data_IF_023143347133
#
_entry.id   IF_023143347133
#
_cell.length_a   1.000
_cell.length_b   1.000
_cell.length_c   1.000
_cell.angle_alpha   90.00
_cell.angle_beta   90.00
_cell.angle_gamma   90.00
#
_symmetry.space_group_name_H-M   'P 1'
#
loop_
_entity.id
_entity.type
_entity.pdbx_description
1 polymer ?
#
# COMPACT_ATOMS: atom_id res chain seq x y z
N UNK A 1 15.11 -3.97 7.76
CA UNK A 1 14.74 -3.65 6.15
C UNK A 1 15.05 -2.66 5.78
N UNK A 2 16.26 -2.68 4.60
CA UNK A 2 16.50 -1.14 4.24
C UNK A 2 15.83 -0.64 3.57
N UNK A 3 15.49 1.01 3.46
CA UNK A 3 14.78 1.98 2.53
C UNK A 3 15.68 1.86 1.16
N UNK A 4 15.73 0.30 0.71
CA UNK A 4 16.27 0.32 -0.87
C UNK A 4 15.22 0.51 -2.04
N UNK A 5 15.68 0.76 -2.97
CA UNK A 5 14.84 1.05 -4.20
C UNK A 5 13.79 -0.14 -4.39
N UNK A 6 13.94 -1.24 -3.93
CA UNK A 6 12.28 -2.26 -3.74
C UNK A 6 10.98 -2.05 -2.68
N UNK A 7 11.31 -1.30 -2.02
CA UNK A 7 10.54 -0.40 -1.43
C UNK A 7 9.55 -1.38 -0.15
N UNK A 8 8.28 -1.58 -0.33
CA UNK A 8 8.04 -2.46 0.99
C UNK A 8 7.62 -3.56 0.05
N UNK A 9 8.16 -4.23 -1.58
CA UNK A 9 7.74 -5.62 -2.07
C UNK A 9 7.38 -6.52 -1.67
N UNK A 10 9.00 -7.15 -0.23
CA UNK A 10 9.35 -8.19 0.36
C UNK A 10 8.43 -8.10 1.13
N UNK A 11 8.15 -7.48 2.49
CA UNK A 11 7.27 -7.50 3.53
C UNK A 11 5.84 -7.26 2.93
N UNK A 12 5.25 -7.03 1.37
CA UNK A 12 4.14 -7.33 1.48
C UNK A 12 3.95 -8.76 0.52
N UNK A 13 4.95 -8.86 0.14
CA UNK A 13 5.13 -10.62 -0.12
C UNK A 13 4.51 -11.27 0.57
N UNK A 14 5.57 -11.50 1.85
CA UNK A 14 5.78 -12.11 3.09
C UNK A 14 4.13 -12.25 3.42
N UNK A 15 3.81 -10.74 3.38
CA UNK A 15 2.29 -10.92 4.30
C UNK A 15 0.81 -11.04 3.42
N UNK A 16 0.96 -11.51 1.86
CA UNK A 16 0.21 -11.96 0.96
C UNK A 16 0.39 -13.40 1.95
N UNK A 17 1.57 -14.12 1.86
CA UNK A 17 1.74 -15.32 2.10
C UNK A 17 0.83 -16.01 3.70
N UNK A 18 0.92 -15.40 4.26
CA UNK A 18 0.26 -15.49 5.67
C UNK A 18 -0.92 -15.16 5.18
N UNK A 19 -1.31 -14.17 4.80
CA UNK A 19 -3.01 -13.90 4.88
C UNK A 19 -3.87 -14.91 3.86
N UNK A 20 -3.29 -15.35 2.74
CA UNK A 20 -3.50 -16.10 2.35
C UNK A 20 -3.81 -17.86 3.22
N UNK A 21 -2.72 -18.21 3.92
CA UNK A 21 -2.68 -19.58 5.31
C UNK A 21 -3.90 -18.97 6.20
N UNK A 22 -4.51 -18.00 6.44
CA UNK A 22 -5.74 -17.51 7.53
C UNK A 22 -6.92 -17.67 6.64
N UNK A 23 -6.42 -17.89 5.19
CA UNK A 23 -7.76 -17.89 4.16
C UNK A 23 -8.72 -16.39 4.22
N UNK A 24 -7.59 -15.43 4.80
CA UNK A 24 -8.02 -13.96 4.17
C UNK A 24 -7.78 -12.99 2.72
N UNK A 25 -8.91 -12.44 2.39
CA UNK A 25 -9.73 -12.04 1.09
C UNK A 25 -8.36 -11.00 1.22
N UNK A 26 -7.83 -10.72 0.07
CA UNK A 26 -6.67 -9.69 -0.16
C UNK A 26 -7.05 -9.05 -1.41
N UNK A 27 -7.01 -7.64 -1.72
CA UNK A 27 -6.83 -6.75 -2.70
C UNK A 27 -5.09 -7.65 -3.57
N UNK A 28 -5.35 -7.74 -4.69
CA UNK A 28 -4.04 -8.88 -5.11
C UNK A 28 -3.96 -7.31 -6.66
N UNK A 29 -4.79 -6.59 -7.09
CA UNK A 29 -4.08 -5.62 -7.84
C UNK A 29 -4.79 -4.28 -7.57
N UNK A 30 -4.58 -3.36 -7.48
CA UNK A 30 -3.57 -2.68 -8.18
C UNK A 30 -1.91 -3.39 -6.78
N UNK A 31 -0.69 -3.36 -7.54
CA UNK A 31 -0.15 -3.49 -6.32
C UNK A 31 0.69 -2.53 -5.95
N UNK A 32 1.18 -1.91 -5.00
CA UNK A 32 1.74 -0.75 -4.39
C UNK A 32 2.84 -0.38 -3.16
N UNK A 33 3.77 -0.48 -4.06
CA UNK A 33 4.85 -0.67 -3.57
C UNK A 33 5.56 1.04 -3.21
N UNK A 34 5.51 1.25 -1.71
CA UNK A 34 5.94 2.51 -1.18
C UNK A 34 7.39 2.77 -1.02
N UNK A 35 8.04 3.78 -1.62
CA UNK A 35 9.49 3.86 -1.53
C UNK A 35 9.42 5.45 -0.59
N UNK A 36 10.19 5.34 0.36
CA UNK A 36 10.45 6.36 1.28
C UNK A 36 11.07 7.52 0.63
N UNK A 37 11.20 8.37 -0.22
CA UNK A 37 11.68 9.42 -0.69
C UNK A 37 11.30 10.79 -0.63
N UNK A 38 12.38 11.68 -0.60
CA UNK A 38 11.75 13.22 -0.66
C UNK A 38 10.67 13.76 -1.05
N UNK A 39 9.61 14.37 -0.64
CA UNK A 39 8.81 14.32 -0.68
C UNK A 39 7.73 13.80 -1.14
N UNK A 40 7.68 12.61 -0.40
CA UNK A 40 6.62 11.08 0.17
C UNK A 40 5.90 11.84 1.43
N UNK A 41 6.56 12.53 2.03
CA UNK A 41 6.05 13.27 3.41
C UNK A 41 6.43 14.89 3.50
N UNK A 42 5.38 15.58 3.73
CA UNK A 42 5.85 17.24 4.28
C UNK A 42 6.17 17.49 5.41
N UNK A 43 7.06 18.22 5.88
CA UNK A 43 8.04 18.82 6.64
C UNK A 43 7.56 18.57 8.43
N UNK A 44 5.66 18.58 8.11
CA UNK A 44 4.62 18.48 8.92
C UNK A 44 4.92 16.66 9.46
N UNK A 45 5.08 16.17 8.38
CA UNK A 45 4.60 14.83 8.29
C UNK A 45 3.08 14.44 7.66
N UNK A 46 2.64 15.11 7.15
CA UNK A 46 1.74 14.71 6.24
C UNK A 46 1.90 14.44 4.87
N UNK A 47 0.84 13.56 3.97
CA UNK A 47 1.47 12.75 2.80
C UNK A 47 1.75 14.72 1.99
N UNK A 48 2.52 14.17 1.30
CA UNK A 48 3.34 15.37 0.59
C UNK A 48 2.60 15.15 -0.65
N UNK A 49 2.55 16.55 -1.94
CA UNK A 49 1.73 17.12 -2.81
C UNK A 49 2.15 16.02 -4.12
N UNK A 50 3.84 15.76 -4.29
CA UNK A 50 3.76 14.83 -4.92
C UNK A 50 3.45 13.84 -5.19
N UNK A 51 2.99 12.72 -3.60
CA UNK A 51 2.63 11.62 -3.68
C UNK A 51 0.77 11.33 -3.19
N UNK A 52 0.58 12.52 -3.20
CA UNK A 52 -1.04 12.65 -2.91
C UNK A 52 -1.76 12.03 -3.52
N UNK A 53 -2.23 12.48 -4.85
CA UNK A 53 -2.72 11.54 -5.78
C UNK A 53 -2.25 9.91 -6.08
N UNK A 54 -1.20 9.60 -5.81
CA UNK A 54 -0.75 8.13 -5.87
C UNK A 54 -1.65 7.89 -4.60
N UNK A 55 -1.10 7.83 -3.74
CA UNK A 55 -2.04 7.43 -2.60
C UNK A 55 -3.15 7.50 -2.13
N UNK A 56 -3.94 8.33 -2.56
CA UNK A 56 -5.41 8.84 -3.20
C UNK A 56 -6.33 7.69 -4.00
N UNK A 57 -5.41 7.35 -5.13
CA UNK A 57 -5.37 6.39 -5.83
C UNK A 57 -5.64 5.22 -5.13
N UNK A 58 -4.91 4.80 -4.50
CA UNK A 58 -4.77 3.31 -4.66
C UNK A 58 -5.80 2.86 -3.04
N UNK A 59 -5.78 3.94 -2.49
CA UNK A 59 -7.13 3.87 -1.43
C UNK A 59 -7.94 4.07 -1.68
N UNK A 60 -8.67 4.85 -2.94
CA UNK A 60 -10.27 4.61 -3.51
C UNK A 60 -10.04 3.36 -4.12
N UNK A 61 -9.43 2.56 -4.47
CA UNK A 61 -9.80 1.06 -5.37
C UNK A 61 -9.27 -0.15 -3.90
N UNK A 62 -9.09 0.38 -2.86
CA UNK A 62 -8.91 -0.24 -1.22
C UNK A 62 -10.21 -0.32 -0.47
N UNK A 63 -11.09 1.06 -1.03
CA UNK A 63 -12.09 1.25 -0.22
C UNK A 63 -13.12 0.53 -1.02
N UNK A 64 -12.89 0.44 -2.50
CA UNK A 64 -14.23 0.01 -3.30
C UNK A 64 -13.71 -1.46 -2.77
N UNK A 65 -13.18 -1.97 -2.50
CA UNK A 65 -12.29 -3.65 -2.50
C UNK A 65 -13.18 -4.41 -1.25
N UNK A 66 -12.84 -3.05 -0.03
CA UNK A 66 -13.55 -3.38 1.36
C UNK A 66 -14.83 -3.60 1.18
N UNK A 67 -15.81 -2.70 0.48
CA UNK A 67 -17.41 -2.46 0.34
C UNK A 67 -17.77 -3.77 -0.62
N UNK A 68 -17.15 -4.38 -1.53
CA UNK A 68 -17.43 -5.64 -2.07
C UNK A 68 -17.47 -6.98 -1.19
N UNK A 69 -16.45 -6.73 -0.33
CA UNK A 69 -16.33 -7.95 0.85
C UNK A 69 -17.22 -7.77 2.26
N UNK A 70 -17.53 -6.36 2.66
CA UNK A 70 -18.07 -5.67 3.60
C UNK A 70 -19.51 -6.63 4.20
N UNK A 71 -20.02 -7.39 3.17
CA UNK A 71 -21.27 -8.08 3.55
C UNK A 71 -22.87 -7.20 3.00
#
# INVERSE_FOLDING_TARGET
>A
MSVGAIGTALAQQHLRNILAYLNMPTLGQPETFIQAKDGLFDDAGNIGEGSRKFLQDWMNQYVAWVKKHAG
#
